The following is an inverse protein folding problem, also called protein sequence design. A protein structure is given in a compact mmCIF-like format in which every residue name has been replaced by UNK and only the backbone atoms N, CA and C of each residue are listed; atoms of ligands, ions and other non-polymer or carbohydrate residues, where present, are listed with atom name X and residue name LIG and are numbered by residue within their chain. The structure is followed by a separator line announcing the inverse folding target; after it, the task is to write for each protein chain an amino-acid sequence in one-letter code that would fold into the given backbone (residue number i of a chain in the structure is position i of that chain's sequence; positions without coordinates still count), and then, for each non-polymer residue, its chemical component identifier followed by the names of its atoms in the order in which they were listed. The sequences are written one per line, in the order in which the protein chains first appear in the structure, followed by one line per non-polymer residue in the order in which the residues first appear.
data_IF_709677243592
#
_entry.id   IF_709677243592
#
_cell.length_a   1.000
_cell.length_b   1.000
_cell.length_c   1.000
_cell.angle_alpha   90.00
_cell.angle_beta   90.00
_cell.angle_gamma   90.00
#
_symmetry.space_group_name_H-M   'P 1'
#
loop_
_entity.id
_entity.type
_entity.pdbx_description
1 polymer ?
#
# COMPACT_ATOMS: atom_id res chain seq x y z
N UNK A 1 14.88 6.37 -8.28
CA UNK A 1 14.20 8.07 -8.46
C UNK A 1 12.40 7.79 -8.44
N UNK A 2 12.39 8.20 -9.63
CA UNK A 2 10.91 8.13 -9.53
C UNK A 2 10.22 7.54 -8.99
N UNK A 3 10.07 6.28 -8.85
CA UNK A 3 9.22 5.37 -8.25
C UNK A 3 8.58 5.57 -6.90
N UNK A 4 9.58 5.93 -5.86
CA UNK A 4 8.98 6.22 -4.75
C UNK A 4 8.67 7.20 -4.45
N UNK A 5 8.91 8.48 -5.72
CA UNK A 5 8.39 9.77 -4.94
C UNK A 5 6.81 10.14 -5.77
N UNK A 6 6.60 8.99 -6.73
CA UNK A 6 5.50 8.18 -6.98
C UNK A 6 4.21 7.73 -5.90
N UNK A 7 5.17 7.32 -5.32
CA UNK A 7 4.33 6.14 -3.87
C UNK A 7 4.15 7.83 -2.78
N UNK A 8 4.86 8.25 -2.48
CA UNK A 8 4.53 9.61 -1.53
C UNK A 8 3.77 10.31 -2.03
N UNK A 9 3.68 10.78 -3.28
CA UNK A 9 2.68 11.76 -3.74
C UNK A 9 1.30 10.76 -3.90
N UNK A 10 1.35 9.43 -3.73
CA UNK A 10 -0.01 8.71 -3.70
C UNK A 10 -0.58 8.52 -1.79
N UNK A 11 0.53 8.49 -1.27
CA UNK A 11 -0.09 8.18 -0.05
C UNK A 11 -0.06 9.12 1.00
N UNK A 12 1.07 10.35 -0.05
CA UNK A 12 0.38 11.66 1.01
C UNK A 12 0.88 12.68 0.31
N UNK A 13 -0.34 12.82 -0.65
CA UNK A 13 -0.78 14.04 -1.56
C UNK A 13 -0.35 15.56 -0.73
N UNK A 14 -0.30 15.70 0.02
CA UNK A 14 0.16 16.95 0.82
C UNK A 14 1.14 17.07 1.15
N UNK A 15 1.69 16.26 2.04
CA UNK A 15 3.64 16.02 2.03
C UNK A 15 4.17 16.69 1.05
N UNK A 16 5.55 16.87 1.53
CA UNK A 16 7.00 17.30 0.39
C UNK A 16 6.98 15.94 0.36
N UNK A 17 7.88 15.65 -0.82
CA UNK A 17 9.13 14.72 -1.17
C UNK A 17 9.98 14.42 -0.89
N UNK A 18 10.34 13.85 0.30
CA UNK A 18 11.28 13.75 1.07
C UNK A 18 11.52 12.31 0.86
N UNK A 19 13.14 12.01 1.69
CA UNK A 19 13.54 10.60 1.84
C UNK A 19 12.54 9.83 3.29
N UNK A 20 11.90 10.30 3.77
CA UNK A 20 11.13 10.22 5.19
C UNK A 20 9.52 10.12 4.60
N UNK A 21 8.69 10.67 3.93
CA UNK A 21 7.78 10.72 2.97
C UNK A 21 7.28 9.25 2.03
N UNK A 22 8.60 9.04 1.41
CA UNK A 22 8.85 8.40 0.30
C UNK A 22 9.29 6.70 0.76
N UNK A 23 10.05 7.04 2.40
CA UNK A 23 10.18 5.46 3.61
C UNK A 23 8.53 4.96 3.42
N UNK A 24 8.05 5.90 4.33
CA UNK A 24 6.99 5.72 4.62
C UNK A 24 5.95 5.62 3.66
N UNK A 25 5.83 5.78 2.50
CA UNK A 25 4.70 5.63 1.68
C UNK A 25 5.38 3.86 1.10
N UNK A 26 6.86 4.17 1.21
CA UNK A 26 7.08 2.02 0.54
C UNK A 26 6.35 1.57 1.27
N UNK A 27 6.67 1.69 2.87
CA UNK A 27 6.45 0.77 4.02
C UNK A 27 4.69 0.55 3.58
N UNK A 28 3.91 1.68 3.46
CA UNK A 28 2.58 1.47 3.18
C UNK A 28 2.33 0.86 1.84
N UNK A 29 2.88 0.82 1.13
CA UNK A 29 2.72 0.33 0.06
C UNK A 29 2.51 -1.68 -0.08
N UNK A 30 3.83 -2.00 0.93
CA UNK A 30 3.96 -3.21 0.82
C UNK A 30 2.75 -3.99 1.93
N UNK A 31 2.68 -2.97 3.10
CA UNK A 31 1.94 -3.53 4.13
C UNK A 31 -0.06 -3.34 3.24
N UNK A 32 -0.17 -2.23 2.35
CA UNK A 32 -1.45 -2.45 1.66
C UNK A 32 -1.58 -3.74 0.97
N UNK A 33 -0.38 -4.41 0.15
CA UNK A 33 -0.59 -5.36 -0.89
C UNK A 33 -0.75 -6.41 -0.16
N UNK A 34 -0.08 -6.61 1.37
CA UNK A 34 -0.24 -7.80 2.03
C UNK A 34 -1.77 -8.19 2.54
N UNK A 35 -2.49 -7.03 3.29
CA UNK A 35 -3.94 -6.81 3.73
C UNK A 35 -4.35 -6.98 2.06
N UNK A 36 -4.05 -6.83 1.36
CA UNK A 36 -5.17 -7.16 0.32
C UNK A 36 -4.95 -8.65 -0.10
N UNK A 37 -4.18 -9.55 -0.25
CA UNK A 37 -3.68 -10.65 -0.47
C UNK A 37 -5.05 -10.96 0.71
N UNK A 38 -4.54 -11.09 2.11
CA UNK A 38 -5.43 -11.44 3.31
C UNK A 38 -6.97 -11.16 3.01
N UNK A 39 -7.15 -10.11 2.35
CA UNK A 39 -8.84 -9.85 2.42
C UNK A 39 -9.19 -10.54 0.95
N UNK A 40 -8.87 -10.65 -0.18
CA UNK A 40 -9.06 -11.83 -1.62
C UNK A 40 -9.05 -12.99 -1.17
N UNK A 41 -8.07 -13.49 -0.03
CA UNK A 41 -7.66 -15.10 0.36
C UNK A 41 -9.12 -15.60 1.31
N UNK A 42 -9.94 -14.52 2.17
CA UNK A 42 -10.55 -14.62 3.49
C UNK A 42 -12.10 -14.51 2.50
N UNK A 43 -12.12 -13.69 1.77
CA UNK A 43 -12.97 -13.22 0.24
C UNK A 43 -13.60 -14.73 -0.37
N UNK A 44 -12.52 -15.48 -1.12
CA UNK A 44 -13.05 -16.43 -1.59
C UNK A 44 -13.47 -17.54 -0.37
N UNK A 45 -12.57 -17.93 1.00
CA UNK A 45 -13.03 -18.67 1.58
C UNK A 45 -14.16 -18.52 1.92
N UNK A 46 -14.87 -17.33 2.27
CA UNK A 46 -15.99 -17.27 2.94
C UNK A 46 -17.16 -17.25 1.82
N UNK A 47 -17.21 -17.34 0.26
CA UNK A 47 -17.76 -17.26 -1.16
C UNK A 47 -18.05 -19.15 -1.00
N UNK A 48 -16.75 -19.65 -0.83
CA UNK A 48 -17.11 -21.10 -1.23
C UNK A 48 -17.54 -21.84 0.13
N UNK A 49 -17.18 -21.40 1.01
CA UNK A 49 -17.64 -22.07 2.67
C UNK A 49 -19.26 -22.01 3.36
N UNK A 50 -20.29 -21.06 2.39
CA UNK A 50 -21.58 -21.59 2.66
C UNK A 50 -21.59 -21.04 4.17
#
# INVERSE_FOLDING_TARGET
MGQYAALSRRWFPSRAVDSESMAEALFLEKDHWEKMAVAVANGIAKAFRG
#
